data_IF_319550104474
#
_entry.id   IF_319550104474
#
_cell.length_a   1.000
_cell.length_b   1.000
_cell.length_c   1.000
_cell.angle_alpha   90.00
_cell.angle_beta   90.00
_cell.angle_gamma   90.00
#
_symmetry.space_group_name_H-M   'P 1'
#
loop_
_entity.id
_entity.type
_entity.pdbx_description
1 polymer ?
#
# COMPACT_ATOMS: atom_id res chain seq x y z
N UNK A 1 -17.71 7.93 25.80
CA UNK A 1 -17.27 6.99 26.08
C UNK A 1 -15.75 7.21 25.28
N UNK A 2 -14.76 7.32 26.90
CA UNK A 2 -13.75 7.67 26.92
C UNK A 2 -12.37 6.99 26.40
N UNK A 3 -12.17 7.02 24.95
CA UNK A 3 -10.81 5.83 24.16
C UNK A 3 -9.54 6.18 25.07
N UNK A 4 -9.38 7.46 25.27
CA UNK A 4 -8.51 8.02 26.48
C UNK A 4 -7.86 7.09 27.34
N UNK A 5 -9.32 6.65 28.01
CA UNK A 5 -8.83 5.63 29.46
C UNK A 5 -8.88 3.90 28.87
N UNK A 6 -8.62 3.32 27.94
CA UNK A 6 -8.35 1.92 27.89
C UNK A 6 -6.61 2.03 27.46
N UNK A 7 -6.16 2.90 26.77
CA UNK A 7 -5.03 2.53 27.04
C UNK A 7 -3.92 3.12 27.97
N UNK A 8 -4.14 3.30 29.03
CA UNK A 8 -3.41 3.72 29.91
C UNK A 8 -2.65 2.93 30.90
N UNK A 9 -3.30 0.96 30.69
CA UNK A 9 -3.24 0.41 31.59
C UNK A 9 -2.40 -0.97 30.78
N UNK A 10 -1.60 -0.77 29.30
CA UNK A 10 -1.51 -1.68 28.87
C UNK A 10 -0.22 -1.83 29.07
N UNK A 11 0.97 -2.88 28.96
CA UNK A 11 2.18 -2.63 28.94
C UNK A 11 2.82 -1.84 27.51
N UNK A 12 4.29 -1.24 27.91
CA UNK A 12 4.21 -0.27 26.90
C UNK A 12 4.48 -0.99 25.35
N UNK A 13 4.98 -2.75 25.30
CA UNK A 13 5.14 -3.12 24.07
C UNK A 13 3.82 -3.46 23.10
N UNK A 14 3.11 -3.29 24.30
CA UNK A 14 1.34 -3.67 23.33
C UNK A 14 0.81 -2.30 22.50
N UNK A 15 1.68 -1.10 23.72
CA UNK A 15 0.82 0.22 23.22
C UNK A 15 1.54 0.28 22.09
N UNK A 16 2.63 0.58 21.70
CA UNK A 16 3.51 0.69 20.56
C UNK A 16 3.17 -0.28 19.52
N UNK A 17 2.43 -1.62 19.63
CA UNK A 17 1.96 -2.45 18.37
C UNK A 17 0.64 -1.80 18.04
N UNK A 18 -0.20 -1.25 19.42
CA UNK A 18 -1.38 -0.92 19.26
C UNK A 18 -0.86 0.38 18.16
N UNK A 19 -0.34 1.26 18.48
CA UNK A 19 0.06 2.43 17.88
C UNK A 19 0.31 2.27 16.16
N UNK A 20 1.44 0.91 15.52
CA UNK A 20 1.64 0.56 14.60
C UNK A 20 0.67 0.44 13.60
N UNK A 21 -0.06 -0.65 14.21
CA UNK A 21 -1.72 -0.98 13.66
C UNK A 21 -2.66 0.24 13.61
N UNK A 22 -2.42 1.37 14.17
CA UNK A 22 -3.65 2.71 13.98
C UNK A 22 -3.21 3.64 12.57
N UNK A 23 -1.78 3.54 12.57
CA UNK A 23 -1.04 4.17 11.59
C UNK A 23 -1.39 3.60 10.07
N UNK A 24 -1.36 2.14 10.37
CA UNK A 24 -1.50 1.31 9.26
C UNK A 24 -2.95 1.70 8.96
N UNK A 25 -3.47 1.34 9.62
CA UNK A 25 -5.33 1.28 9.02
C UNK A 25 -5.32 2.77 8.54
N UNK A 26 -4.81 3.57 9.42
CA UNK A 26 -4.99 5.64 8.75
C UNK A 26 -3.95 5.57 7.78
N UNK A 27 -3.41 4.67 6.91
CA UNK A 27 -2.37 4.94 5.98
C UNK A 27 -3.88 4.13 4.62
N UNK A 28 -3.99 2.81 5.22
CA UNK A 28 -4.79 1.95 3.87
C UNK A 28 -6.12 3.05 3.91
N UNK A 29 -6.69 3.68 5.12
CA UNK A 29 -7.75 4.69 4.83
C UNK A 29 -7.55 5.97 4.02
N UNK A 30 -6.28 6.40 4.30
CA UNK A 30 -6.31 8.00 3.51
C UNK A 30 -5.64 7.48 2.11
N UNK A 31 -5.25 6.37 1.62
CA UNK A 31 -5.02 5.90 0.15
C UNK A 31 -6.35 5.87 -0.03
N UNK A 32 -7.53 4.29 0.05
CA UNK A 32 -8.78 4.41 -0.21
C UNK A 32 -9.29 5.94 -0.70
N UNK A 33 -9.40 6.76 0.45
CA UNK A 33 -9.61 8.41 0.60
C UNK A 33 -9.17 8.75 -0.98
N UNK A 34 -8.29 9.20 -0.97
CA UNK A 34 -7.37 9.50 -2.37
C UNK A 34 -8.08 8.88 -3.70
N UNK A 35 -7.88 7.91 -3.86
CA UNK A 35 -8.87 6.68 -5.09
C UNK A 35 -10.03 7.15 -5.01
N UNK A 36 -10.51 7.30 -4.22
CA UNK A 36 -12.06 7.47 -4.31
C UNK A 36 -12.26 8.88 -4.80
N UNK A 37 -11.65 10.00 -4.10
CA UNK A 37 -11.93 11.59 -4.51
C UNK A 37 -11.42 11.94 -6.11
N UNK A 38 -10.56 11.01 -6.34
CA UNK A 38 -9.51 11.36 -8.20
C UNK A 38 -10.93 10.26 -8.52
N UNK A 39 -11.36 9.40 -8.61
CA UNK A 39 -12.56 8.51 -8.90
C UNK A 39 -13.82 9.49 -9.41
N UNK A 40 -14.12 10.45 -8.44
CA UNK A 40 -15.25 11.08 -8.69
C UNK A 40 -14.97 12.57 -9.05
N UNK A 41 -13.73 12.40 -9.50
CA UNK A 41 -13.29 13.75 -10.05
C UNK A 41 -13.07 14.82 -9.47
N UNK A 42 -13.12 14.90 -8.14
CA UNK A 42 -12.89 15.71 -7.23
C UNK A 42 -11.56 16.58 -7.02
N UNK A 43 -10.67 15.80 -8.13
CA UNK A 43 -8.82 16.38 -6.92
C UNK A 43 -8.87 17.31 -9.03
N UNK A 44 -9.65 17.98 -9.81
CA UNK A 44 -8.54 18.44 -11.26
C UNK A 44 -7.38 19.26 -10.89
N UNK A 45 -7.56 19.92 -9.73
CA UNK A 45 -6.03 20.33 -9.44
C UNK A 45 -4.39 19.80 -9.62
N UNK A 46 -4.44 18.40 -9.46
CA UNK A 46 -3.75 17.26 -8.97
C UNK A 46 -3.68 16.71 -10.69
N UNK A 47 -4.89 16.58 -11.49
CA UNK A 47 -4.42 16.38 -12.95
C UNK A 47 -4.24 17.33 -13.66
N UNK A 48 -4.47 18.84 -13.31
CA UNK A 48 -3.68 19.70 -14.13
C UNK A 48 -2.23 19.36 -13.78
N UNK A 49 -1.66 19.43 -12.51
CA UNK A 49 -0.64 19.41 -12.25
C UNK A 49 0.38 18.44 -12.83
N UNK A 50 -0.51 17.12 -12.94
CA UNK A 50 0.80 15.98 -13.27
C UNK A 50 1.01 16.35 -14.73
N UNK A 51 -0.40 16.62 -15.54
CA UNK A 51 -0.19 16.86 -16.80
C UNK A 51 0.99 17.90 -16.95
N UNK A 52 1.26 18.77 -16.52
CA UNK A 52 2.74 20.02 -16.87
C UNK A 52 3.92 18.91 -16.71
N UNK A 53 3.84 18.18 -15.85
CA UNK A 53 5.11 17.27 -15.31
C UNK A 53 5.04 15.90 -15.69
N UNK A 54 5.40 15.10 -17.09
CA UNK A 54 5.53 13.99 -17.33
C UNK A 54 5.70 13.17 -16.48
N UNK A 55 5.35 11.87 -15.71
CA UNK A 55 5.80 10.79 -15.12
C UNK A 55 5.91 11.07 -13.88
N UNK A 56 5.20 12.41 -13.21
CA UNK A 56 4.66 12.10 -11.78
C UNK A 56 3.94 11.61 -11.07
N UNK A 57 2.74 11.60 -11.76
CA UNK A 57 1.56 10.74 -11.45
C UNK A 57 2.58 8.95 -11.29
N UNK A 58 3.24 8.63 -12.61
CA UNK A 58 4.01 7.09 -12.33
C UNK A 58 4.85 7.17 -11.50
N UNK A 59 5.65 8.12 -11.15
CA UNK A 59 6.20 8.42 -10.13
C UNK A 59 5.34 8.11 -8.29
N UNK A 60 4.37 8.50 -8.04
CA UNK A 60 3.54 8.86 -7.05
C UNK A 60 2.92 7.16 -6.84
N UNK A 61 2.16 6.51 -8.06
CA UNK A 61 2.11 5.28 -7.95
C UNK A 61 2.93 4.62 -7.39
N UNK A 62 4.14 4.28 -8.18
CA UNK A 62 5.13 3.50 -7.96
C UNK A 62 5.58 3.90 -6.18
N UNK A 63 5.82 4.71 -5.78
CA UNK A 63 6.08 5.43 -4.13
C UNK A 63 4.47 4.82 -3.74
N UNK A 64 3.42 5.35 -3.69
CA UNK A 64 2.45 5.23 -2.77
C UNK A 64 2.17 3.78 -2.53
N UNK A 65 2.05 2.89 -4.11
CA UNK A 65 1.55 1.23 -3.77
C UNK A 65 2.74 0.45 -3.03
N UNK A 66 4.07 1.18 -3.82
CA UNK A 66 4.94 0.14 -3.14
C UNK A 66 4.98 0.44 -1.67
N UNK A 67 4.77 1.56 -0.95
CA UNK A 67 4.38 1.73 0.58
C UNK A 67 3.66 1.07 0.95
N UNK A 68 2.39 1.29 -0.05
CA UNK A 68 1.22 0.43 0.91
C UNK A 68 1.25 -1.32 1.04
N UNK A 69 1.94 -1.52 -0.46
CA UNK A 69 2.42 -3.29 -0.16
C UNK A 69 3.48 -3.29 0.99
N UNK A 70 4.57 -2.96 1.18
CA UNK A 70 5.28 -3.13 2.33
C UNK A 70 4.63 -2.37 3.83
N UNK A 71 3.74 -1.70 3.76
CA UNK A 71 2.25 -1.73 5.40
C UNK A 71 2.10 -3.32 5.00
N UNK A 72 1.22 -3.62 3.90
CA UNK A 72 0.68 -4.64 4.41
C UNK A 72 1.18 -5.87 4.50
N UNK A 73 2.66 -6.35 4.03
CA UNK A 73 3.06 -7.20 4.34
C UNK A 73 3.50 -7.11 5.59
N UNK A 74 3.76 -5.92 6.70
CA UNK A 74 4.23 -6.73 7.80
C UNK A 74 2.52 -6.67 8.80
N UNK A 75 1.58 -5.53 8.27
CA UNK A 75 0.22 -6.15 8.97
C UNK A 75 -0.37 -7.71 8.96
N UNK A 76 0.24 -7.99 7.88
CA UNK A 76 -0.10 -10.02 7.74
C UNK A 76 1.22 -10.48 8.05
N UNK A 77 2.22 -9.93 9.12
CA UNK A 77 3.33 -10.69 9.68
C UNK A 77 4.21 -11.29 8.94
N UNK A 78 4.19 -10.47 7.76
CA UNK A 78 5.35 -11.27 6.89
C UNK A 78 4.57 -12.72 6.69
N UNK A 79 3.47 -13.08 6.38
CA UNK A 79 3.04 -14.21 5.90
C UNK A 79 2.99 -14.56 4.95
N UNK A 80 3.73 -15.90 4.62
CA UNK A 80 3.95 -16.22 2.74
C UNK A 80 3.02 -17.57 2.58
N UNK A 81 2.75 -17.11 1.21
CA UNK A 81 1.61 -17.99 0.38
C UNK A 81 2.39 -18.29 -1.34
N UNK A 82 2.22 -19.21 -1.23
CA UNK A 82 2.14 -20.06 -2.61
C UNK A 82 1.54 -19.45 -3.95
N UNK A 83 1.87 -18.79 -4.84
CA UNK A 83 0.73 -18.35 -5.85
C UNK A 83 1.26 -18.68 -7.26
N UNK A 84 0.41 -19.47 -8.10
CA UNK A 84 1.34 -19.20 -9.47
C UNK A 84 3.16 -20.35 -9.58
N UNK A 85 3.28 -21.15 -8.85
CA UNK A 85 5.01 -21.56 -8.28
C UNK A 85 5.32 -20.64 -7.47
N UNK A 86 5.39 -19.56 -7.00
CA UNK A 86 6.18 -17.79 -6.63
C UNK A 86 5.76 -18.27 -4.86
N UNK A 87 6.87 -17.86 -4.12
CA UNK A 87 6.38 -18.12 -2.40
C UNK A 87 6.42 -16.23 -2.62
N UNK A 88 4.85 -15.73 -2.33
CA UNK A 88 4.73 -13.65 -2.10
C UNK A 88 4.74 -14.29 -0.71
N UNK A 89 4.65 -12.71 -0.21
CA UNK A 89 4.11 -12.57 0.99
C UNK A 89 2.42 -12.07 0.79
N UNK A 90 1.93 -12.30 1.66
CA UNK A 90 0.28 -12.34 2.15
C UNK A 90 0.01 -10.86 1.31
N UNK A 91 0.62 -10.13 1.65
CA UNK A 91 -0.04 -8.58 1.76
C UNK A 91 0.33 -8.14 0.33
N UNK A 92 1.52 -8.47 -0.74
CA UNK A 92 1.94 -8.26 -1.62
C UNK A 92 0.95 -8.63 -2.31
N UNK A 93 0.10 -10.09 -2.41
CA UNK A 93 -0.82 -11.11 -3.02
C UNK A 93 -1.77 -9.85 -3.25
N UNK A 94 -2.64 -9.38 -2.18
CA UNK A 94 -3.71 -8.37 -1.87
C UNK A 94 -3.76 -6.97 -2.27
N UNK A 95 -2.33 -6.26 -2.05
CA UNK A 95 -1.45 -5.19 -2.82
C UNK A 95 -2.31 -5.35 -4.42
N UNK A 96 -1.37 -6.35 -5.53
CA UNK A 96 -1.48 -6.73 -6.68
C UNK A 96 -2.88 -6.98 -7.37
N UNK A 97 -3.82 -7.58 -6.16
CA UNK A 97 -5.53 -7.84 -6.42
C UNK A 97 -5.69 -6.48 -6.09
N UNK A 98 -5.32 -5.55 -5.53
CA UNK A 98 -6.43 -4.37 -5.24
C UNK A 98 -5.94 -3.36 -6.36
N UNK A 99 -4.64 -3.31 -6.65
CA UNK A 99 -4.35 -2.39 -7.61
C UNK A 99 -4.98 -2.54 -9.08
N UNK A 100 -4.48 -3.78 -9.88
CA UNK A 100 -5.09 -4.38 -10.49
C UNK A 100 -6.85 -4.82 -10.73
N UNK A 101 -7.58 -4.52 -9.62
CA UNK A 101 -9.38 -4.11 -9.30
C UNK A 101 -9.26 -2.61 -9.69
N UNK A 102 -8.56 -2.02 -9.05
CA UNK A 102 -8.52 -0.70 -8.77
C UNK A 102 -8.55 0.37 -10.23
N UNK A 103 -7.09 -0.32 -11.20
CA UNK A 103 -6.75 -0.04 -12.52
C UNK A 103 -8.02 -0.53 -13.31
N UNK A 104 -8.62 -1.51 -13.18
CA UNK A 104 -9.89 -2.38 -14.80
C UNK A 104 -10.55 -1.54 -14.00
N UNK A 105 -10.94 -1.36 -13.22
CA UNK A 105 -12.43 -0.01 -12.61
C UNK A 105 -12.40 1.13 -13.35
N UNK A 106 -11.26 2.12 -14.04
CA UNK A 106 -11.26 2.96 -14.04
C UNK A 106 -11.41 2.97 -15.92
N UNK A 107 -12.08 1.46 -16.38
CA UNK A 107 -12.56 1.56 -17.80
C UNK A 107 -13.95 1.75 -17.54
N UNK A 108 -14.96 1.61 -16.55
CA UNK A 108 -16.33 1.87 -16.14
C UNK A 108 -16.29 3.07 -15.77
N UNK A 109 -15.12 4.10 -14.81
CA UNK A 109 -15.44 5.57 -14.46
C UNK A 109 -15.40 6.78 -15.86
N UNK A 110 -16.07 7.24 -16.46
CA UNK A 110 -16.34 8.47 -17.46
C UNK A 110 -14.79 9.82 -17.00
N UNK A 111 -14.78 9.68 -15.45
CA UNK A 111 -13.58 10.73 -15.34
C UNK A 111 -12.37 10.12 -15.24
N UNK A 112 -12.22 9.30 -15.24
CA UNK A 112 -10.78 8.44 -15.27
C UNK A 112 -10.26 7.87 -16.66
N UNK A 113 -8.78 7.59 -16.59
CA UNK A 113 -8.39 6.90 -18.00
C UNK A 113 -7.69 5.62 -17.10
N UNK A 114 -7.74 4.68 -18.00
CA UNK A 114 -7.02 3.23 -17.59
C UNK A 114 -5.71 3.80 -18.70
N UNK A 115 -5.00 3.33 -17.77
CA UNK A 115 -3.25 3.78 -18.05
C UNK A 115 -2.27 2.05 -17.67
N UNK A 116 -1.28 1.56 -18.54
CA UNK A 116 -1.03 0.46 -18.28
C UNK A 116 0.14 0.82 -17.88
N UNK A 117 0.93 2.55 -18.23
CA UNK A 117 1.98 2.65 -17.37
C UNK A 117 2.06 2.66 -15.63
N UNK A 118 0.43 3.42 -15.35
CA UNK A 118 0.43 3.39 -13.71
C UNK A 118 0.29 2.43 -13.92
N UNK A 119 -0.10 0.95 -14.04
CA UNK A 119 -0.26 -0.01 -13.49
C UNK A 119 1.02 -0.92 -13.63
N UNK A 120 2.00 -0.68 -14.86
CA UNK A 120 3.34 -1.09 -14.39
C UNK A 120 4.17 -0.66 -13.05
N UNK A 121 3.86 1.01 -13.19
CA UNK A 121 4.65 1.37 -11.46
C UNK A 121 3.52 1.05 -10.44
N UNK A 122 2.92 0.82 -10.30
CA UNK A 122 2.37 0.17 -8.65
C UNK A 122 2.81 -1.19 -9.14
N UNK A 123 3.17 -2.32 -9.95
CA UNK A 123 3.94 -3.40 -10.26
C UNK A 123 4.88 -3.20 -9.46
N UNK A 124 6.08 -2.61 -10.58
CA UNK A 124 7.32 -1.97 -9.86
C UNK A 124 7.50 -1.90 -8.43
N UNK A 125 6.53 -0.62 -8.07
CA UNK A 125 6.61 -0.37 -6.03
C UNK A 125 6.16 -1.48 -5.79
N UNK A 126 5.38 -2.69 -5.56
CA UNK A 126 4.73 -3.90 -5.06
C UNK A 126 6.08 -4.69 -5.12
N UNK A 127 6.74 -4.84 -6.41
CA UNK A 127 8.10 -5.76 -6.33
C UNK A 127 9.82 -5.15 -5.49
N UNK A 128 9.40 -4.04 -5.23
CA UNK A 128 10.43 -3.23 -4.76
C UNK A 128 10.37 -3.56 -2.95
N UNK A 129 9.13 -3.69 -2.43
CA UNK A 129 8.49 -3.54 -1.37
C UNK A 129 8.73 -5.03 -1.15
N UNK A 130 8.29 -6.07 -2.13
CA UNK A 130 8.46 -6.90 -1.70
C UNK A 130 9.86 -7.75 -1.63
N UNK A 131 10.67 -7.28 -2.56
CA UNK A 131 12.61 -7.56 -2.39
C UNK A 131 13.01 -6.82 -1.14
N UNK A 132 13.20 -5.94 -0.61
CA UNK A 132 13.05 -5.12 0.54
C UNK A 132 12.59 -5.95 2.00
N UNK A 133 11.09 -6.31 1.79
CA UNK A 133 10.85 -7.49 3.03
C UNK A 133 11.36 -8.39 2.88
N UNK A 134 11.86 -9.49 1.98
CA UNK A 134 12.74 -10.32 1.80
C UNK A 134 14.18 -10.37 2.40
N UNK A 135 14.85 -9.03 2.23
CA UNK A 135 16.09 -8.67 2.57
C UNK A 135 16.26 -8.32 4.31
N UNK A 136 14.93 -7.32 4.70
CA UNK A 136 14.76 -7.31 6.07
C UNK A 136 14.63 -8.94 6.84
N UNK A 137 13.91 -9.65 6.55
CA UNK A 137 13.44 -11.33 7.18
C UNK A 137 15.04 -11.72 7.22
N UNK A 138 15.42 -11.81 6.33
CA UNK A 138 17.01 -12.44 6.19
C UNK A 138 18.19 -11.95 7.43
N UNK A 139 18.43 -10.77 7.10
CA UNK A 139 18.52 -9.90 8.57
C UNK A 139 18.60 -10.18 10.17
N UNK A 140 17.56 -10.18 10.29
CA UNK A 140 16.43 -10.31 11.44
C UNK A 140 16.78 -12.14 11.88
N UNK A 141 16.73 -13.05 11.11
CA UNK A 141 17.78 -14.39 11.64
C UNK A 141 19.00 -14.26 11.53
N UNK A 142 19.46 -13.85 10.99
CA UNK A 142 20.85 -13.86 11.09
C UNK A 142 21.71 -13.17 11.76
N UNK A 143 20.77 -12.07 12.91
CA UNK A 143 21.25 -11.81 14.06
C UNK A 143 20.53 -12.16 15.10
N UNK A 144 20.18 -13.30 15.45
CA UNK A 144 19.56 -14.36 16.66
C UNK A 144 20.31 -15.49 15.99
N UNK A 145 21.44 -15.60 15.76
CA UNK A 145 22.40 -17.31 15.74
C UNK A 145 23.61 -16.92 16.13
#
# INVERSE_FOLDING_TARGET
>A
MNIKRSFQGLPKREQHMQNIRFLQIFYCISILLVVVLADLGLMPWFREYASQYPGIDKAIHFILVGFLSWILIFAFNAKRMNLLGSSLYAGTILTLALVTFEECSQLLIATRRFELLDLLADYLGILVAEMLARRSSVNTRRNNV
#
